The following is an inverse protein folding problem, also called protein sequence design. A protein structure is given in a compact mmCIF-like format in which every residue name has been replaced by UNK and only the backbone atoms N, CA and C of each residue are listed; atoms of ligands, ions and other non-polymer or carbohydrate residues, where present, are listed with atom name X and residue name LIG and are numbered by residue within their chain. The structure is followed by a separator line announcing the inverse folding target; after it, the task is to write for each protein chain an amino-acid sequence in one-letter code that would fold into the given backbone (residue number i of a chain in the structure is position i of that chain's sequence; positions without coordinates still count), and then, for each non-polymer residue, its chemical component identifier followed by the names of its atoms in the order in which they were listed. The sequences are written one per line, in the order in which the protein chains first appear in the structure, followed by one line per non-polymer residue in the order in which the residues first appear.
data_IF_833866362183
#
_entry.id   IF_833866362183
#
_cell.length_a   1.000
_cell.length_b   1.000
_cell.length_c   1.000
_cell.angle_alpha   90.00
_cell.angle_beta   90.00
_cell.angle_gamma   90.00
#
_symmetry.space_group_name_H-M   'P 1'
#
loop_
_entity.id
_entity.type
_entity.pdbx_description
1 polymer ?
#
# COMPACT_ATOMS: atom_id res chain seq x y z
N UNK A 1 -4.26 -27.49 26.68
CA UNK A 1 -3.44 -27.51 25.70
C UNK A 1 -4.90 -27.49 24.71
N UNK A 2 -5.99 -28.51 24.75
CA UNK A 2 -7.36 -28.65 23.87
C UNK A 2 -8.07 -27.27 23.98
N UNK A 3 -7.93 -25.99 24.90
CA UNK A 3 -8.55 -24.70 24.47
C UNK A 3 -8.07 -23.87 23.96
N UNK A 4 -6.43 -24.04 23.82
CA UNK A 4 -5.74 -23.19 22.75
C UNK A 4 -5.97 -23.24 20.80
N UNK A 5 -5.91 -25.00 20.63
CA UNK A 5 -6.25 -25.49 19.28
C UNK A 5 -7.31 -24.66 18.42
N UNK A 6 -8.77 -24.82 19.83
CA UNK A 6 -9.84 -24.44 19.13
C UNK A 6 -10.73 -23.31 18.75
N UNK A 7 -9.37 -22.32 19.57
CA UNK A 7 -9.19 -21.02 19.51
C UNK A 7 -8.69 -20.79 18.39
N UNK A 8 -7.16 -21.16 17.89
CA UNK A 8 -6.76 -21.29 16.48
C UNK A 8 -7.68 -21.44 15.14
N UNK A 9 -8.37 -22.51 15.50
CA UNK A 9 -9.30 -23.23 14.45
C UNK A 9 -10.38 -22.20 14.17
N UNK A 10 -10.96 -21.69 15.02
CA UNK A 10 -11.66 -20.19 14.71
C UNK A 10 -11.25 -19.43 14.59
N UNK A 11 -10.27 -18.86 15.30
CA UNK A 11 -9.49 -17.98 14.57
C UNK A 11 -8.91 -17.56 12.85
N UNK A 12 -8.91 -18.88 12.56
CA UNK A 12 -9.04 -18.51 11.10
C UNK A 12 -9.94 -18.75 10.17
N UNK A 13 -11.33 -18.47 11.11
CA UNK A 13 -12.58 -18.64 10.27
C UNK A 13 -12.95 -16.80 10.27
N UNK A 14 -12.54 -16.22 11.22
CA UNK A 14 -13.12 -15.09 11.44
C UNK A 14 -11.97 -13.62 10.60
N UNK A 15 -11.27 -13.79 9.50
CA UNK A 15 -11.44 -12.86 8.71
C UNK A 15 -12.80 -12.57 7.69
N UNK A 16 -13.49 -11.67 7.85
CA UNK A 16 -14.90 -11.86 6.65
C UNK A 16 -14.38 -12.04 5.51
N UNK A 17 -15.54 -13.03 4.67
CA UNK A 17 -15.04 -13.34 3.52
C UNK A 17 -14.70 -12.11 2.17
N UNK A 18 -15.25 -11.36 2.26
CA UNK A 18 -14.80 -9.76 1.84
C UNK A 18 -13.20 -9.71 1.83
N UNK A 19 -12.68 -9.31 2.86
CA UNK A 19 -11.70 -8.87 3.16
C UNK A 19 -10.62 -10.36 2.82
N UNK A 20 -10.74 -11.23 2.67
CA UNK A 20 -9.99 -12.37 1.99
C UNK A 20 -10.05 -11.91 0.26
N UNK A 21 -10.90 -11.79 -0.04
CA UNK A 21 -11.37 -11.37 -1.86
C UNK A 21 -10.45 -10.43 -2.32
N UNK A 22 -10.29 -9.14 -1.12
CA UNK A 22 -9.87 -7.46 -1.46
C UNK A 22 -7.85 -8.42 -1.15
N UNK A 23 -8.05 -9.02 -0.40
CA UNK A 23 -6.04 -9.41 0.30
C UNK A 23 -5.56 -10.26 -0.79
N UNK A 24 -6.77 -11.32 -1.94
CA UNK A 24 -6.30 -12.54 -2.80
C UNK A 24 -6.12 -11.54 -3.77
N UNK A 25 -7.17 -10.46 -4.33
CA UNK A 25 -6.94 -9.68 -5.44
C UNK A 25 -5.96 -8.52 -5.01
N UNK A 26 -5.75 -8.14 -4.46
CA UNK A 26 -3.93 -7.67 -4.57
C UNK A 26 -3.01 -8.05 -4.52
N UNK A 27 -2.79 -9.55 -4.07
CA UNK A 27 -2.17 -10.19 -4.50
C UNK A 27 -2.26 -10.73 -5.94
N UNK A 28 -2.90 -10.95 -6.27
CA UNK A 28 -3.20 -11.22 -8.07
C UNK A 28 -2.61 -10.29 -9.05
N UNK A 29 -3.08 -8.79 -8.66
CA UNK A 29 -2.73 -7.61 -8.96
C UNK A 29 -1.06 -7.37 -9.03
N UNK A 30 -0.53 -7.75 -7.68
CA UNK A 30 1.08 -7.87 -7.91
C UNK A 30 1.37 -9.00 -8.79
N UNK A 31 1.04 -9.93 -8.83
CA UNK A 31 1.64 -10.97 -9.74
C UNK A 31 1.48 -10.43 -11.40
N UNK A 32 -0.01 -9.89 -11.60
CA UNK A 32 0.27 -9.48 -12.71
C UNK A 32 1.05 -8.63 -13.25
N UNK A 33 1.46 -7.70 -12.42
CA UNK A 33 2.30 -6.62 -12.74
C UNK A 33 3.71 -7.34 -12.41
N UNK A 34 3.92 -8.28 -11.76
CA UNK A 34 5.46 -8.99 -12.10
C UNK A 34 5.65 -9.60 -13.65
N UNK A 35 4.77 -10.24 -13.54
CA UNK A 35 4.40 -11.02 -15.04
C UNK A 35 4.60 -10.03 -16.34
N UNK A 36 3.76 -8.48 -16.42
CA UNK A 36 4.10 -7.61 -17.14
C UNK A 36 5.57 -7.38 -17.22
N UNK A 37 6.10 -6.63 -16.06
CA UNK A 37 7.77 -6.14 -15.97
C UNK A 37 8.27 -6.63 -16.24
N UNK A 38 8.33 -8.29 -16.31
CA UNK A 38 9.30 -9.50 -17.06
C UNK A 38 8.82 -9.42 -18.77
N UNK A 39 7.84 -9.41 -19.05
CA UNK A 39 7.45 -10.34 -20.26
C UNK A 39 6.90 -8.89 -21.18
N UNK A 40 7.06 -7.80 -20.81
CA UNK A 40 6.97 -6.66 -21.54
C UNK A 40 7.96 -6.40 -22.89
N UNK A 41 9.27 -7.00 -22.50
CA UNK A 41 10.10 -7.13 -23.73
C UNK A 41 10.19 -8.04 -24.87
N UNK A 42 8.83 -9.16 -24.25
CA UNK A 42 8.74 -9.82 -25.95
C UNK A 42 7.66 -9.31 -26.73
N UNK A 43 6.54 -8.35 -26.35
CA UNK A 43 6.05 -7.57 -27.07
C UNK A 43 6.75 -6.56 -27.51
N UNK A 44 7.85 -5.96 -27.49
CA UNK A 44 9.15 -5.10 -27.57
C UNK A 44 8.60 -4.72 -29.55
N UNK A 45 8.60 -5.89 -30.13
CA UNK A 45 8.28 -5.49 -31.85
C UNK A 45 7.42 -5.13 -32.20
N UNK A 46 5.95 -4.89 -31.26
CA UNK A 46 4.82 -3.96 -31.68
C UNK A 46 4.76 -3.32 -30.83
N UNK A 47 4.91 -1.82 -30.63
CA UNK A 47 5.02 -0.26 -30.51
C UNK A 47 3.64 -0.52 -29.59
N UNK A 48 2.19 -0.48 -30.45
CA UNK A 48 1.01 -0.38 -29.87
C UNK A 48 0.47 -2.04 -28.97
N UNK A 49 1.29 -2.85 -28.82
CA UNK A 49 1.01 -3.71 -27.86
C UNK A 49 1.67 -3.83 -26.41
N UNK A 50 3.17 -2.84 -26.35
CA UNK A 50 4.01 -2.70 -26.02
C UNK A 50 3.22 -1.57 -24.95
N UNK A 51 2.40 -0.71 -26.10
CA UNK A 51 1.63 0.40 -25.32
C UNK A 51 0.60 0.50 -24.36
N UNK A 52 -0.49 -1.09 -24.97
CA UNK A 52 -1.24 -1.35 -24.20
C UNK A 52 -0.68 -2.01 -22.79
N UNK A 53 0.42 -3.18 -22.79
CA UNK A 53 0.50 -3.72 -21.73
C UNK A 53 1.06 -2.80 -20.50
N UNK A 54 1.67 -1.51 -20.85
CA UNK A 54 2.48 -0.25 -20.00
C UNK A 54 0.84 0.15 -19.60
N UNK A 55 0.00 -0.09 -20.45
CA UNK A 55 -1.30 0.92 -18.92
C UNK A 55 -2.28 -0.26 -18.41
N UNK A 56 -1.76 -1.45 -19.14
CA UNK A 56 -2.67 -2.46 -18.16
C UNK A 56 -1.40 -2.67 -16.21
N UNK A 57 -0.35 -2.47 -16.69
CA UNK A 57 0.79 -2.59 -15.50
C UNK A 57 0.80 -1.23 -14.69
N UNK A 58 0.03 -0.07 -14.93
CA UNK A 58 -0.36 1.22 -13.98
C UNK A 58 -1.00 0.73 -13.55
N UNK A 59 -2.53 0.52 -14.37
CA UNK A 59 -3.85 0.21 -13.71
C UNK A 59 -3.48 -0.41 -12.86
N UNK A 60 -2.75 -1.94 -12.91
CA UNK A 60 -2.72 -2.88 -11.39
C UNK A 60 -2.24 -2.04 -10.82
N UNK A 61 -1.17 -1.42 -10.75
CA UNK A 61 -0.12 -0.78 -9.76
C UNK A 61 -1.40 0.20 -9.13
N UNK A 62 -2.32 1.33 -9.76
CA UNK A 62 -3.09 1.79 -8.64
C UNK A 62 -4.05 1.32 -8.53
N UNK A 63 -4.44 -0.08 -8.69
CA UNK A 63 -5.31 -0.86 -8.35
C UNK A 63 -5.42 -1.29 -7.00
N UNK A 64 -3.85 -0.99 -7.02
CA UNK A 64 -3.01 -2.26 -5.52
C UNK A 64 -2.78 -1.01 -4.96
N UNK A 65 -2.83 -0.11 -4.91
CA UNK A 65 -2.71 0.90 -3.74
C UNK A 65 -4.19 1.47 -3.64
N UNK A 66 -4.99 1.53 -4.36
CA UNK A 66 -6.37 1.98 -4.24
C UNK A 66 -7.03 0.78 -3.07
N UNK A 67 -6.78 -0.71 -3.47
CA UNK A 67 -7.42 -2.01 -2.45
C UNK A 67 -6.57 -1.85 -1.23
N UNK A 68 -5.02 -1.75 -1.33
CA UNK A 68 -4.43 -1.60 0.27
C UNK A 68 -5.04 -0.32 1.06
N UNK A 69 -5.35 0.81 0.58
CA UNK A 69 -6.44 2.01 1.23
C UNK A 69 -7.56 1.55 1.47
N UNK A 70 -8.24 0.94 0.80
CA UNK A 70 -9.63 0.89 1.18
C UNK A 70 -9.90 -0.51 2.16
N UNK A 71 -8.66 -1.71 2.19
CA UNK A 71 -8.46 -2.41 3.51
C UNK A 71 -8.00 -1.89 4.81
N UNK A 72 -6.86 -0.92 4.66
CA UNK A 72 -6.67 0.16 5.71
C UNK A 72 -8.12 0.71 6.01
N UNK A 73 -8.79 1.45 5.54
CA UNK A 73 -9.60 2.36 5.92
C UNK A 73 -10.91 1.02 6.39
N UNK A 74 -11.10 0.02 5.71
CA UNK A 74 -12.30 -0.79 6.17
C UNK A 74 -12.15 -1.73 7.42
N UNK A 75 -11.31 -1.40 8.24
CA UNK A 75 -10.55 -2.23 9.25
C UNK A 75 -11.20 -1.25 10.92
N UNK A 76 -11.92 -2.20 11.68
CA UNK A 76 -12.50 -1.12 13.14
C UNK A 76 -11.70 -0.14 13.59
N UNK A 77 -10.00 -0.58 13.59
CA UNK A 77 -9.34 0.67 14.10
C UNK A 77 -8.89 2.14 12.87
N UNK A 78 -9.55 2.01 12.20
CA UNK A 78 -10.32 3.34 11.10
C UNK A 78 -11.33 3.60 11.77
N UNK A 79 -12.21 3.01 11.77
CA UNK A 79 -13.77 3.84 11.90
C UNK A 79 -13.49 4.05 13.38
N UNK A 80 -12.55 3.34 14.42
CA UNK A 80 -11.84 4.26 15.77
C UNK A 80 -11.68 5.03 15.88
N UNK A 81 -11.39 6.05 14.71
CA UNK A 81 -10.79 7.16 14.75
C UNK A 81 -8.97 7.01 14.76
N UNK A 82 -9.08 6.23 14.97
CA UNK A 82 -7.69 5.89 15.01
C UNK A 82 -6.18 5.81 13.76
N UNK A 83 -7.27 6.15 12.90
CA UNK A 83 -6.53 6.54 11.32
C UNK A 83 -5.02 6.91 11.32
N UNK A 84 -4.82 7.64 12.21
CA UNK A 84 -3.41 8.42 11.82
C UNK A 84 -2.41 7.34 12.67
N UNK A 85 -2.53 6.47 13.20
CA UNK A 85 -1.53 5.71 14.08
C UNK A 85 -1.30 4.63 12.98
N UNK A 86 -2.59 4.10 12.21
CA UNK A 86 -3.18 3.03 10.97
C UNK A 86 -2.12 3.87 9.59
N UNK A 87 -2.11 4.53 9.02
CA UNK A 87 -1.55 5.69 8.38
C UNK A 87 -0.13 5.48 8.49
N UNK A 88 0.20 5.90 9.98
CA UNK A 88 1.65 5.64 10.33
C UNK A 88 2.60 3.99 10.22
N UNK A 89 1.81 3.37 10.28
CA UNK A 89 2.13 1.97 10.36
C UNK A 89 2.18 1.35 8.55
N UNK A 90 1.68 1.48 7.56
CA UNK A 90 1.46 1.49 6.63
C UNK A 90 2.14 2.83 5.51
N UNK A 91 2.88 3.34 5.68
CA UNK A 91 3.00 5.23 5.33
C UNK A 91 4.25 4.05 4.42
N UNK A 92 4.71 3.24 4.92
CA UNK A 92 6.22 2.67 4.34
C UNK A 92 5.81 2.11 2.99
N UNK A 93 4.81 0.97 2.59
CA UNK A 93 4.43 0.65 1.70
C UNK A 93 3.69 1.50 0.82
N UNK A 94 2.89 2.32 1.26
CA UNK A 94 1.85 3.45 0.67
C UNK A 94 3.50 4.27 -0.32
N UNK A 95 4.20 5.16 0.78
CA UNK A 95 5.30 5.69 0.49
C UNK A 95 6.14 5.14 -1.38
N UNK A 96 6.97 3.77 -0.88
CA UNK A 96 7.10 2.64 -1.96
C UNK A 96 6.58 2.69 -3.08
N UNK A 97 5.11 2.38 -3.10
CA UNK A 97 4.35 1.92 -4.31
C UNK A 97 3.82 3.75 -4.43
N UNK A 98 3.81 4.87 -4.54
CA UNK A 98 3.94 5.90 -5.26
C UNK A 98 4.82 5.87 -5.94
N UNK A 99 6.50 6.12 -5.24
CA UNK A 99 7.40 6.28 -6.07
C UNK A 99 7.82 5.22 -6.78
N UNK A 100 7.80 4.02 -6.69
CA UNK A 100 7.57 2.97 -7.92
C UNK A 100 6.55 3.30 -9.02
N UNK A 101 5.27 3.48 -8.62
CA UNK A 101 4.29 4.03 -9.51
C UNK A 101 4.80 4.82 -10.52
N UNK A 102 5.95 6.46 -10.10
CA UNK A 102 6.06 7.42 -10.91
C UNK A 102 7.07 7.23 -11.33
N UNK A 103 8.80 6.16 -11.30
CA UNK A 103 9.40 5.84 -11.75
C UNK A 103 8.92 4.73 -12.75
N UNK A 104 7.56 3.54 -12.57
CA UNK A 104 6.63 2.85 -13.96
C UNK A 104 6.67 3.89 -14.99
N UNK A 105 6.10 5.17 -14.72
CA UNK A 105 5.90 5.79 -15.68
C UNK A 105 6.40 6.49 -16.54
N UNK A 106 7.67 6.94 -15.73
CA UNK A 106 8.63 7.45 -16.21
C UNK A 106 9.85 6.90 -17.06
N UNK A 107 9.85 5.36 -16.39
CA UNK A 107 10.90 4.59 -17.85
C UNK A 107 9.86 4.04 -18.50
N UNK A 108 8.66 4.06 -18.40
CA UNK A 108 7.31 3.95 -19.74
C UNK A 108 7.62 4.53 -20.82
N UNK A 109 7.37 6.12 -20.03
CA UNK A 109 7.12 7.23 -20.84
C UNK A 109 8.20 7.22 -22.21
N UNK A 110 9.73 7.31 -21.44
CA UNK A 110 10.90 7.33 -21.72
C UNK A 110 11.26 5.92 -23.21
N UNK A 111 10.87 4.80 -22.87
CA UNK A 111 10.96 3.63 -23.80
C UNK A 111 9.84 3.96 -24.87
N UNK A 112 9.05 4.29 -24.76
CA UNK A 112 7.84 4.69 -25.50
C UNK A 112 8.01 5.71 -26.45
N UNK A 113 8.99 6.90 -26.11
CA UNK A 113 9.22 8.21 -26.66
C UNK A 113 10.17 7.22 -27.55
N UNK A 114 11.37 7.03 -27.34
CA UNK A 114 12.16 6.46 -28.27
C UNK A 114 11.58 6.01 -29.36
N UNK A 115 10.45 4.77 -29.07
CA UNK A 115 10.11 3.70 -29.75
C UNK A 115 9.45 4.64 -30.55
N UNK A 116 8.61 6.07 -30.68
CA UNK A 116 7.59 6.73 -31.61
C UNK A 116 8.54 7.27 -32.57
N UNK A 117 10.07 8.17 -31.71
CA UNK A 117 10.56 8.68 -32.85
C UNK A 117 11.50 7.66 -33.53
N UNK A 118 12.19 6.32 -33.38
CA UNK A 118 13.07 5.22 -34.26
C UNK A 118 12.05 4.19 -34.18
N UNK A 119 11.97 4.00 -35.31
CA UNK A 119 11.19 2.49 -36.03
C UNK A 119 12.02 1.11 -35.63
N UNK A 120 13.64 1.83 -35.12
CA UNK A 120 14.68 0.23 -35.18
C UNK A 120 14.54 0.43 -33.50
N UNK A 121 14.27 -0.63 -32.82
CA UNK A 121 14.17 -0.22 -31.38
C UNK A 121 15.55 -1.34 -31.23
N UNK A 122 15.54 -2.65 -31.44
CA UNK A 122 16.40 -3.66 -30.85
C UNK A 122 17.95 -3.28 -30.88
N UNK A 123 18.65 -2.10 -31.11
CA UNK A 123 19.77 -1.52 -31.45
C UNK A 123 20.10 -0.37 -30.78
N UNK A 124 18.89 0.31 -31.01
CA UNK A 124 19.40 2.05 -30.35
C UNK A 124 18.75 2.37 -29.13
N UNK A 125 17.90 2.13 -28.75
CA UNK A 125 17.07 2.58 -27.45
C UNK A 125 18.52 2.31 -25.93
N UNK A 126 18.65 1.19 -26.05
CA UNK A 126 19.58 1.18 -24.80
C UNK A 126 21.13 1.84 -24.75
N UNK A 127 21.38 2.37 -26.22
CA UNK A 127 22.36 3.53 -26.54
C UNK A 127 22.30 4.60 -25.52
N UNK A 128 21.22 4.87 -25.48
CA UNK A 128 20.85 6.38 -24.54
C UNK A 128 21.45 5.88 -23.45
N UNK A 129 22.07 6.21 -22.39
CA UNK A 129 22.77 6.02 -20.87
C UNK A 129 21.75 6.20 -19.86
N UNK A 130 20.53 7.34 -20.43
CA UNK A 130 19.59 7.89 -19.41
C UNK A 130 18.28 6.67 -19.32
N UNK A 131 18.10 6.37 -20.65
CA UNK A 131 16.92 5.15 -20.86
C UNK A 131 17.30 3.93 -19.87
N UNK A 132 18.39 3.46 -20.57
CA UNK A 132 18.71 2.25 -19.66
C UNK A 132 18.95 2.61 -17.78
N UNK A 133 19.71 3.59 -17.57
CA UNK A 133 19.52 3.63 -16.45
C UNK A 133 18.21 4.00 -15.61
N UNK A 134 16.87 4.82 -16.22
CA UNK A 134 15.76 4.59 -15.68
C UNK A 134 15.10 3.11 -15.76
N UNK A 135 15.57 2.67 -16.49
CA UNK A 135 14.58 1.06 -16.70
C UNK A 135 15.63 0.25 -15.77
N UNK A 136 17.22 0.01 -15.52
CA UNK A 136 17.32 -0.50 -14.66
C UNK A 136 17.30 -0.10 -13.35
N UNK A 137 16.94 1.10 -12.42
CA UNK A 137 16.29 1.59 -11.32
C UNK A 137 15.25 0.96 -11.53
N UNK A 138 14.48 1.38 -12.39
CA UNK A 138 12.30 1.22 -12.21
C UNK A 138 12.06 -0.68 -11.69
N UNK A 139 13.16 -1.51 -12.61
CA UNK A 139 13.48 -2.83 -12.16
C UNK A 139 13.68 -3.31 -10.76
N UNK A 140 14.98 -2.21 -10.17
CA UNK A 140 15.39 -2.68 -9.31
C UNK A 140 14.59 -2.49 -7.91
N UNK A 141 13.68 -1.54 -8.34
CA UNK A 141 13.06 -1.15 -7.19
C UNK A 141 11.63 -1.43 -6.96
N UNK A 142 11.52 -2.35 -8.78
CA UNK A 142 10.16 -3.34 -8.29
C UNK A 142 10.00 -4.27 -7.44
N UNK A 143 11.65 -5.16 -6.97
CA UNK A 143 11.46 -5.71 -5.90
C UNK A 143 11.07 -5.35 -4.50
N UNK A 144 11.73 -4.13 -4.51
CA UNK A 144 11.16 -2.89 -2.90
C UNK A 144 9.47 -2.68 -3.20
N UNK A 145 9.23 -2.68 -4.43
CA UNK A 145 8.05 -2.64 -3.83
C UNK A 145 7.38 -3.71 -3.68
N UNK A 146 7.40 -4.74 -4.41
CA UNK A 146 7.22 -6.45 -4.10
C UNK A 146 6.79 -6.74 -2.89
N UNK A 147 8.33 -6.39 -2.16
CA UNK A 147 8.60 -6.72 -0.77
C UNK A 147 7.47 -5.78 0.20
N UNK A 148 7.39 -4.68 -0.04
CA UNK A 148 6.44 -3.54 0.56
C UNK A 148 4.91 -3.56 0.55
N UNK A 149 4.42 -4.61 -0.57
CA UNK A 149 2.88 -4.73 -0.73
C UNK A 149 2.90 -6.08 -0.01
N UNK A 150 4.14 -7.21 -0.27
CA UNK A 150 3.74 -8.39 0.57
C UNK A 150 4.08 -8.22 2.04
N UNK A 151 4.89 -7.10 2.35
CA UNK A 151 4.51 -6.75 4.10
C UNK A 151 3.49 -6.06 4.34
N UNK A 152 2.66 -5.53 3.54
CA UNK A 152 1.69 -5.28 3.73
C UNK A 152 0.27 -5.80 4.11
N UNK A 153 0.61 -6.91 3.07
CA UNK A 153 -0.55 -7.90 3.10
C UNK A 153 -0.43 -8.69 4.06
N UNK A 154 0.41 -9.18 4.68
CA UNK A 154 0.97 -10.07 5.52
C UNK A 154 0.32 -9.07 7.00
N UNK A 155 0.82 -7.96 7.02
CA UNK A 155 0.35 -6.81 8.15
C UNK A 155 -1.51 -7.04 8.23
N UNK A 156 -2.06 -7.00 7.30
CA UNK A 156 -3.65 -6.58 6.83
C UNK A 156 -4.07 -8.07 7.08
N UNK A 157 -3.30 -9.70 7.00
CA UNK A 157 -3.77 -10.48 7.24
C UNK A 157 -3.74 -10.94 8.65
N UNK A 158 -3.52 -10.16 9.69
CA UNK A 158 -3.63 -10.37 11.26
C UNK A 158 -4.47 -9.83 11.83
N UNK A 159 -5.33 -11.40 12.08
CA UNK A 159 -6.87 -11.01 13.06
C UNK A 159 -7.19 -10.29 13.67
N UNK A 160 -5.58 -9.76 14.43
CA UNK A 160 -5.98 -8.59 15.67
C UNK A 160 -6.33 -7.48 15.27
N UNK A 161 -6.19 -6.78 13.83
CA UNK A 161 -7.31 -5.78 13.27
C UNK A 161 -8.47 -6.00 13.24
N UNK A 162 -9.13 -6.99 13.11
CA UNK A 162 -10.62 -6.85 12.58
C UNK A 162 -11.49 -6.99 13.77
N UNK A 163 -11.17 -7.94 15.32
CA UNK A 163 -11.16 -7.96 16.10
C UNK A 163 -11.51 -6.52 17.12
N UNK A 164 -12.75 -6.74 18.29
CA UNK A 164 -12.31 -5.64 19.24
C UNK A 164 -11.14 -5.96 20.20
N UNK A 165 -10.22 -6.24 19.72
CA UNK A 165 -8.74 -6.64 20.44
C UNK A 165 -8.78 -5.98 22.14
N UNK A 166 -8.22 -7.29 23.15
CA UNK A 166 -7.87 -6.14 24.78
C UNK A 166 -6.97 -4.87 24.50
N UNK A 167 -5.82 -5.12 23.34
CA UNK A 167 -5.48 -4.31 23.16
C UNK A 167 -5.72 -2.99 22.40
N UNK A 168 -6.99 -2.71 21.91
CA UNK A 168 -7.56 -2.21 21.62
C UNK A 168 -8.44 -1.38 22.26
N UNK A 169 -9.41 -2.36 23.45
CA UNK A 169 -9.49 -1.56 24.97
C UNK A 169 -8.47 -1.37 25.71
N UNK A 170 -7.59 -1.66 25.61
CA UNK A 170 -6.51 -0.78 26.69
C UNK A 170 -5.90 0.25 26.36
N UNK A 171 -5.58 0.65 24.70
CA UNK A 171 -5.71 1.84 24.20
C UNK A 171 -6.80 3.04 23.91
N UNK A 172 -8.33 2.47 24.30
CA UNK A 172 -9.07 3.32 24.32
C UNK A 172 -9.20 3.69 25.90
N UNK A 173 -8.92 2.94 26.65
CA UNK A 173 -8.65 2.86 28.43
C UNK A 173 -7.57 4.13 28.71
N UNK A 174 -6.79 3.83 28.11
CA UNK A 174 -5.15 5.06 27.94
C UNK A 174 -6.09 6.08 27.44
N UNK A 175 -6.65 5.95 26.43
CA UNK A 175 -7.14 7.72 25.89
C UNK A 175 -8.15 8.61 26.70
N UNK A 176 -9.10 7.20 27.43
CA UNK A 176 -10.13 7.69 28.31
C UNK A 176 -9.50 8.58 29.16
N UNK A 177 -8.44 7.88 29.95
CA UNK A 177 -7.97 8.15 31.32
C UNK A 177 -6.84 9.15 31.18
N UNK A 178 -6.78 9.65 29.71
CA UNK A 178 -5.45 10.74 29.47
C UNK A 178 -6.31 11.87 28.94
N UNK A 179 -7.73 12.02 28.59
CA UNK A 179 -8.98 12.84 28.36
C UNK A 179 -9.35 13.45 29.98
N UNK A 180 -9.54 12.19 30.85
CA UNK A 180 -9.80 12.82 32.06
C UNK A 180 -8.72 13.41 32.53
N UNK A 181 -7.67 12.80 32.72
CA UNK A 181 -6.71 13.49 33.31
C UNK A 181 -6.67 15.51 32.82
N UNK A 182 -6.69 15.59 31.89
CA UNK A 182 -6.84 16.88 31.19
C UNK A 182 -8.06 17.74 31.84
N UNK A 183 -9.17 17.21 31.28
CA UNK A 183 -10.62 17.45 32.24
C UNK A 183 -10.24 17.69 33.67
N UNK A 184 -9.77 16.94 34.44
CA UNK A 184 -9.33 17.35 35.98
C UNK A 184 -8.42 18.55 36.33
N UNK A 185 -7.55 18.27 35.56
CA UNK A 185 -6.72 19.61 35.19
C UNK A 185 -7.13 21.44 35.22
N UNK A 186 -8.28 20.78 34.68
CA UNK A 186 -8.72 22.26 33.66
C UNK A 186 -10.17 22.54 34.31
N UNK A 187 -10.65 21.58 34.82
CA UNK A 187 -11.75 21.88 36.47
C UNK A 187 -11.02 22.34 37.77
N UNK A 188 -9.40 22.35 37.84
CA UNK A 188 -8.47 23.14 38.83
C UNK A 188 -8.24 24.41 38.27
N UNK A 189 -8.73 24.86 37.10
CA UNK A 189 -8.21 26.22 36.88
C UNK A 189 -9.17 26.45 35.43
N UNK A 190 -10.44 27.19 35.48
CA UNK A 190 -11.41 27.76 34.96
C UNK A 190 -10.66 29.13 35.07
N UNK A 191 -9.97 29.25 34.00
CA UNK A 191 -9.73 30.22 32.94
C UNK A 191 -9.23 30.27 31.67
N UNK A 192 -10.11 30.73 30.45
CA UNK A 192 -8.92 30.91 29.53
C UNK A 192 -8.69 29.74 28.48
N UNK A 193 -9.36 29.65 27.17
CA UNK A 193 -8.76 29.62 26.08
C UNK A 193 -9.01 28.02 24.98
N UNK A 194 -10.14 27.87 24.47
CA UNK A 194 -10.10 26.93 23.75
C UNK A 194 -9.41 26.91 22.61
N UNK A 195 -8.60 26.15 22.17
CA UNK A 195 -7.90 26.16 20.97
C UNK A 195 -7.86 24.21 20.48
N UNK A 196 -7.98 24.11 19.33
CA UNK A 196 -8.55 22.51 19.06
C UNK A 196 -6.82 22.04 18.81
N UNK A 197 -6.76 21.18 19.21
CA UNK A 197 -5.18 20.68 18.65
C UNK A 197 -5.95 18.98 18.31
N UNK A 198 -6.62 19.21 16.69
CA UNK A 198 -6.89 18.10 15.88
C UNK A 198 -6.05 18.57 14.57
N UNK A 199 -5.04 19.16 14.44
CA UNK A 199 -4.39 18.99 12.95
C UNK A 199 -2.95 19.87 12.96
N UNK A 200 -2.05 19.31 14.08
CA UNK A 200 -0.72 19.17 13.57
C UNK A 200 0.13 18.04 13.89
N UNK A 201 0.06 17.35 12.85
CA UNK A 201 1.36 16.47 12.18
C UNK A 201 1.13 15.28 11.14
N UNK A 202 1.28 16.58 9.79
CA UNK A 202 1.43 15.87 8.49
C UNK A 202 2.84 15.48 8.31
#
# INVERSE_FOLDING_TARGET
MLSQTIDTQQLSTMIPFRYRILLYTNILLVVVDICINTFSEFLAPNTLGQLIIFIVQDVCIVLSLTLLVVMVLTTYVAQAGLLCLLLRMFRFSIVITCFYFVLCAVAQALILNERFQYDTFINDAFKKPEVLAFYVIQRTFSVLYYYGMKRAAYRLSDPHFYQSSKWLQDLWEKRRNAATMHVASTAGSASATTTCVCCTIL
#
